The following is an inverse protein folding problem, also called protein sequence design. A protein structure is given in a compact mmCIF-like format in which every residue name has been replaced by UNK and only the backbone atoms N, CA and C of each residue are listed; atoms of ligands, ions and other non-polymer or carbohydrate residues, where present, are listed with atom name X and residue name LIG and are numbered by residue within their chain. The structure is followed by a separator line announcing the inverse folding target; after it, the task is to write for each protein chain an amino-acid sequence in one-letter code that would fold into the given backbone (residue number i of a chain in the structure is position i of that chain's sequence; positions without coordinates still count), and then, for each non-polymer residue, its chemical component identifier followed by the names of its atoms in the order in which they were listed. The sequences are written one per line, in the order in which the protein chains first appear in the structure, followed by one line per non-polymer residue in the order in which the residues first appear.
data_IF_127074372602
#
_entry.id   IF_127074372602
#
_cell.length_a   1.000
_cell.length_b   1.000
_cell.length_c   1.000
_cell.angle_alpha   90.00
_cell.angle_beta   90.00
_cell.angle_gamma   90.00
#
_symmetry.space_group_name_H-M   'P 1'
#
loop_
_entity.id
_entity.type
_entity.pdbx_description
1 polymer ?
#
# COMPACT_ATOMS: atom_id res chain seq x y z
N UNK A 1 -8.06 10.16 44.45
CA UNK A 1 -8.62 9.46 42.79
C UNK A 1 -7.27 8.95 41.95
N UNK A 2 -7.40 7.80 42.29
CA UNK A 2 -6.56 6.74 42.16
C UNK A 2 -6.72 6.75 40.19
N UNK A 3 -5.75 7.06 38.97
CA UNK A 3 -5.71 6.71 37.89
C UNK A 3 -6.32 5.24 37.28
N UNK A 4 -7.24 5.59 36.46
CA UNK A 4 -7.64 4.13 36.48
C UNK A 4 -6.30 3.02 35.30
N UNK A 5 -6.62 1.95 35.64
CA UNK A 5 -5.68 1.06 35.33
C UNK A 5 -5.50 1.44 33.35
N UNK A 6 -4.54 0.81 32.97
CA UNK A 6 -4.32 1.22 31.13
C UNK A 6 -4.87 -0.12 31.45
N UNK A 7 -5.95 -0.44 30.52
CA UNK A 7 -6.30 -1.39 29.44
C UNK A 7 -5.26 -1.75 28.23
N UNK A 8 -5.04 -2.78 28.41
CA UNK A 8 -4.34 -3.29 27.06
C UNK A 8 -5.23 -3.29 26.24
N UNK A 9 -5.19 -2.22 25.19
CA UNK A 9 -6.22 -2.77 23.88
C UNK A 9 -5.53 -4.12 23.31
N UNK A 10 -6.29 -4.78 22.98
CA UNK A 10 -5.75 -5.77 22.38
C UNK A 10 -4.58 -5.99 20.85
N UNK A 11 -3.89 -5.19 20.94
CA UNK A 11 -3.32 -4.83 19.53
C UNK A 11 -2.89 -5.25 18.33
N UNK A 12 -3.75 -6.76 18.23
CA UNK A 12 -3.49 -8.12 17.65
C UNK A 12 -5.11 -7.78 16.33
N UNK A 13 -5.95 -7.28 17.11
CA UNK A 13 -7.18 -6.93 16.59
C UNK A 13 -7.27 -6.00 15.80
N UNK A 14 -6.18 -4.98 16.37
CA UNK A 14 -6.02 -3.55 15.59
C UNK A 14 -5.27 -3.15 14.43
N UNK A 15 -4.17 -4.50 14.71
CA UNK A 15 -3.40 -5.08 13.18
C UNK A 15 -3.65 -5.71 11.99
N UNK A 16 -4.28 -6.72 12.72
CA UNK A 16 -5.58 -7.45 11.61
C UNK A 16 -6.18 -6.17 10.84
N UNK A 17 -7.15 -6.04 11.54
CA UNK A 17 -8.02 -4.87 10.65
C UNK A 17 -7.09 -3.83 9.34
N UNK A 18 -6.08 -3.44 9.86
CA UNK A 18 -5.21 -2.43 8.84
C UNK A 18 -4.45 -3.38 8.04
N UNK A 19 -3.96 -4.69 8.50
CA UNK A 19 -3.59 -5.27 6.74
C UNK A 19 -5.00 -5.26 5.34
N UNK A 20 -6.41 -5.46 5.98
CA UNK A 20 -6.89 -6.24 5.35
C UNK A 20 -7.54 -4.74 4.82
N UNK A 21 -7.51 -3.23 5.78
CA UNK A 21 -8.08 -1.80 4.66
C UNK A 21 -6.89 -1.92 3.90
N UNK A 22 -5.45 -1.92 4.12
CA UNK A 22 -4.24 -1.54 3.09
C UNK A 22 -4.59 -2.33 2.04
N UNK A 23 -4.48 -3.64 2.28
CA UNK A 23 -4.75 -4.84 0.95
C UNK A 23 -6.54 -4.54 0.05
N UNK A 24 -6.80 -3.81 0.90
CA UNK A 24 -7.77 -3.39 0.03
C UNK A 24 -7.64 -1.83 -0.72
N UNK A 25 -6.95 -1.02 -0.56
CA UNK A 25 -6.69 0.23 -1.07
C UNK A 25 -5.66 0.08 -2.14
N UNK A 26 -5.11 -1.19 -2.03
CA UNK A 26 -3.95 -1.62 -2.99
C UNK A 26 -4.85 -2.63 -4.89
N UNK A 27 -5.81 -2.73 -4.43
CA UNK A 27 -6.85 -3.63 -5.63
C UNK A 27 -7.94 -2.94 -6.02
N UNK A 28 -7.36 -3.03 -7.57
CA UNK A 28 -8.81 -2.32 -8.74
C UNK A 28 -10.27 -3.38 -8.73
N UNK A 29 -11.03 -2.50 -8.28
CA UNK A 29 -12.11 -2.91 -8.65
C UNK A 29 -12.93 -3.46 -9.62
N UNK A 30 -13.75 -3.93 -9.63
CA UNK A 30 -14.95 -4.19 -11.69
C UNK A 30 -15.14 -2.74 -11.81
N UNK A 31 -15.46 -1.65 -10.98
CA UNK A 31 -15.93 -0.40 -11.72
C UNK A 31 -14.59 -0.23 -11.98
N UNK A 32 -13.74 0.08 -11.55
CA UNK A 32 -12.38 0.54 -12.12
C UNK A 32 -11.90 0.10 -13.41
N UNK A 33 -12.09 -1.37 -13.00
CA UNK A 33 -11.17 -2.12 -14.68
C UNK A 33 -12.41 -2.04 -15.93
N UNK A 34 -13.45 -1.49 -15.63
CA UNK A 34 -14.67 -0.94 -16.24
C UNK A 34 -13.81 0.53 -17.01
N UNK A 35 -13.90 1.41 -15.95
CA UNK A 35 -13.35 2.89 -16.35
C UNK A 35 -11.80 3.04 -16.95
N UNK A 36 -11.08 1.53 -16.75
CA UNK A 36 -9.54 1.13 -17.47
C UNK A 36 -10.38 0.89 -19.01
N UNK A 37 -10.66 0.28 -19.37
CA UNK A 37 -11.36 -0.91 -20.35
C UNK A 37 -12.07 0.40 -21.46
N UNK A 38 -12.69 1.46 -20.71
CA UNK A 38 -13.49 2.28 -21.23
C UNK A 38 -12.52 3.28 -21.88
N UNK A 39 -11.28 3.57 -21.87
CA UNK A 39 -10.43 4.76 -22.26
C UNK A 39 -10.16 3.86 -23.85
N UNK A 40 -10.40 2.68 -24.10
CA UNK A 40 -9.91 1.88 -25.48
C UNK A 40 -8.59 2.30 -25.91
N UNK A 41 -7.39 2.86 -25.16
CA UNK A 41 -6.04 2.58 -25.63
C UNK A 41 -5.46 1.35 -25.60
N UNK A 42 -4.47 1.08 -26.17
CA UNK A 42 -3.55 0.21 -26.24
C UNK A 42 -2.99 -0.08 -24.92
N UNK A 43 -2.60 0.89 -24.08
CA UNK A 43 -1.96 0.72 -23.03
C UNK A 43 -3.26 0.32 -21.41
N UNK A 44 -3.86 1.16 -22.02
CA UNK A 44 -5.15 0.93 -21.32
C UNK A 44 -6.18 -0.81 -20.95
N UNK A 45 -5.69 -1.35 -22.31
CA UNK A 45 -6.55 -2.42 -22.59
C UNK A 45 -5.29 -3.63 -22.45
N UNK A 46 -4.19 -3.56 -22.31
CA UNK A 46 -3.08 -4.05 -21.73
C UNK A 46 -3.28 -4.26 -20.41
N UNK A 47 -3.02 -3.09 -19.52
CA UNK A 47 -3.27 -3.10 -18.27
C UNK A 47 -4.83 -3.90 -17.51
N UNK A 48 -6.06 -3.80 -18.39
CA UNK A 48 -7.27 -4.15 -18.52
C UNK A 48 -6.73 -5.82 -17.80
N UNK A 49 -6.39 -6.31 -19.73
CA UNK A 49 -5.90 -8.06 -19.58
C UNK A 49 -5.18 -8.68 -18.54
N UNK A 50 -4.15 -7.66 -18.10
CA UNK A 50 -3.42 -7.96 -16.84
C UNK A 50 -4.24 -8.49 -15.90
N UNK A 51 -4.56 -7.52 -15.63
CA UNK A 51 -5.61 -7.14 -14.21
C UNK A 51 -6.70 -8.51 -14.22
N UNK A 52 -7.26 -8.46 -15.01
CA UNK A 52 -8.21 -9.82 -15.64
C UNK A 52 -7.75 -11.22 -15.60
N UNK A 53 -6.68 -11.40 -15.90
CA UNK A 53 -6.00 -12.72 -15.87
C UNK A 53 -5.84 -13.03 -14.23
N UNK A 54 -5.31 -11.96 -13.73
CA UNK A 54 -4.89 -11.87 -12.16
C UNK A 54 -6.41 -11.56 -11.30
N UNK A 55 -7.71 -11.83 -11.74
CA UNK A 55 -9.03 -11.28 -11.22
C UNK A 55 -9.07 -12.57 -10.26
N UNK A 56 -8.96 -14.08 -10.45
CA UNK A 56 -9.15 -14.85 -9.63
C UNK A 56 -8.20 -15.29 -8.42
N UNK A 57 -6.96 -14.30 -8.38
CA UNK A 57 -6.40 -14.46 -7.16
C UNK A 57 -5.83 -13.17 -6.59
N UNK A 58 -5.68 -12.25 -7.36
CA UNK A 58 -4.85 -10.92 -6.95
C UNK A 58 -4.97 -9.57 -8.02
N UNK A 59 -6.32 -8.61 -7.90
CA UNK A 59 -6.01 -7.29 -8.75
C UNK A 59 -5.26 -6.60 -8.10
N UNK A 60 -3.97 -6.38 -7.55
CA UNK A 60 -3.29 -5.57 -6.83
C UNK A 60 -2.63 -4.98 -7.63
N UNK A 61 -2.44 -3.55 -7.58
CA UNK A 61 -1.56 -2.08 -8.31
C UNK A 61 -0.27 -2.12 -7.56
N UNK A 62 0.11 -3.11 -7.09
CA UNK A 62 1.71 -3.02 -6.39
C UNK A 62 2.88 -2.13 -7.17
N UNK A 63 2.87 -2.56 -8.60
CA UNK A 63 4.29 -1.67 -9.09
C UNK A 63 3.11 0.10 -9.20
N UNK A 64 2.49 0.52 -10.11
CA UNK A 64 2.20 1.56 -10.24
C UNK A 64 2.08 2.14 -8.90
N UNK A 65 1.75 1.91 -7.61
CA UNK A 65 1.73 1.95 -6.42
C UNK A 65 3.45 2.87 -6.36
N UNK A 66 4.10 2.00 -6.04
CA UNK A 66 5.65 2.14 -6.08
C UNK A 66 5.99 3.68 -6.81
N UNK A 67 5.75 3.39 -8.28
CA UNK A 67 5.96 4.75 -9.18
C UNK A 67 5.05 5.79 -8.55
N UNK A 68 4.21 5.94 -8.24
CA UNK A 68 3.28 7.38 -7.64
C UNK A 68 3.53 7.67 -6.35
N UNK A 69 3.92 6.70 -5.19
CA UNK A 69 4.85 7.08 -4.43
C UNK A 69 6.03 7.93 -4.36
N UNK A 70 6.55 8.29 -5.73
CA UNK A 70 7.76 8.78 -5.46
C UNK A 70 6.84 10.35 -6.72
N UNK A 71 6.00 9.72 -7.75
CA UNK A 71 5.43 10.90 -8.57
C UNK A 71 4.66 11.99 -7.81
N UNK A 72 3.95 11.16 -7.14
CA UNK A 72 2.42 12.09 -6.63
C UNK A 72 2.40 11.72 -4.78
N UNK A 73 3.88 11.86 -4.18
CA UNK A 73 3.81 11.78 -2.96
C UNK A 73 2.44 11.89 -1.95
N UNK A 74 2.27 13.07 -2.66
CA UNK A 74 0.81 13.47 -1.58
C UNK A 74 -0.74 12.62 -1.41
N UNK A 75 -0.55 12.09 -2.17
CA UNK A 75 -1.59 10.25 -2.54
C UNK A 75 -1.05 9.67 -1.32
N UNK A 76 -0.18 9.67 -0.38
CA UNK A 76 0.36 8.71 0.80
C UNK A 76 0.48 9.27 2.18
N UNK A 77 0.21 8.39 3.27
CA UNK A 77 0.57 9.01 4.09
C UNK A 77 2.08 7.73 4.66
N UNK A 78 3.26 9.05 4.53
CA UNK A 78 4.58 8.17 5.19
C UNK A 78 4.95 8.05 6.91
N UNK A 79 5.43 7.51 7.83
CA UNK A 79 5.78 7.15 8.64
C UNK A 79 7.50 6.94 8.00
N UNK A 80 8.36 7.96 8.64
CA UNK A 80 9.92 7.98 8.62
C UNK A 80 10.19 6.95 9.75
N UNK A 81 10.80 5.52 9.58
CA UNK A 81 11.36 4.82 10.41
C UNK A 81 12.51 3.82 10.35
N UNK A 82 13.13 3.37 11.24
CA UNK A 82 13.99 2.38 10.75
C UNK A 82 13.57 1.41 10.10
N UNK A 83 14.02 0.54 9.45
CA UNK A 83 13.42 -0.39 8.91
C UNK A 83 14.70 -2.14 8.19
N UNK A 84 15.12 -3.15 9.38
CA UNK A 84 15.78 -3.73 8.79
C UNK A 84 15.65 -5.42 8.01
N UNK A 85 16.06 -6.24 7.15
CA UNK A 85 15.93 -7.23 6.77
C UNK A 85 16.25 -8.17 7.29
N UNK A 86 15.91 -9.17 7.62
CA UNK A 86 15.47 -10.69 8.55
C UNK A 86 15.80 -11.58 6.90
N UNK A 87 17.62 -11.75 7.32
CA UNK A 87 17.98 -13.00 6.90
C UNK A 87 19.13 -13.87 7.37
N UNK A 88 18.59 -14.48 8.31
CA UNK A 88 19.20 -15.79 9.08
C UNK A 88 17.99 -16.36 9.55
N UNK A 89 16.85 -16.12 10.45
CA UNK A 89 16.18 -16.78 10.66
C UNK A 89 15.42 -17.61 10.23
N UNK A 90 15.16 -18.85 11.22
CA UNK A 90 14.32 -20.08 10.29
C UNK A 90 13.06 -19.61 10.25
N UNK A 91 12.21 -18.89 10.75
CA UNK A 91 11.07 -18.66 10.34
C UNK A 91 10.60 -16.78 9.71
N UNK A 92 11.10 -16.54 9.60
CA UNK A 92 11.13 -14.96 9.22
C UNK A 92 12.29 -14.68 8.10
N UNK A 93 12.82 -15.82 7.03
CA UNK A 93 14.15 -14.61 6.42
C UNK A 93 12.86 -14.32 5.43
N UNK A 94 13.42 -12.79 5.05
CA UNK A 94 13.02 -12.36 4.22
C UNK A 94 12.00 -11.25 4.45
N UNK A 95 11.62 -11.07 5.73
CA UNK A 95 10.55 -9.92 6.58
C UNK A 95 11.50 -8.65 6.57
N UNK A 96 10.59 -7.80 6.02
CA UNK A 96 10.90 -6.12 6.58
C UNK A 96 10.68 -6.24 7.91
N UNK A 97 11.26 -5.51 8.71
CA UNK A 97 11.32 -5.17 10.05
C UNK A 97 11.18 -3.72 10.53
N UNK A 98 10.01 -2.78 10.40
CA UNK A 98 9.74 -1.86 10.54
C UNK A 98 9.82 -1.54 12.62
N UNK A 99 10.78 -0.48 12.64
CA UNK A 99 10.40 -0.16 13.96
C UNK A 99 9.56 1.19 14.52
N UNK A 100 8.38 0.47 14.41
CA UNK A 100 7.00 1.77 15.09
C UNK A 100 7.37 1.89 17.08
N UNK A 101 8.28 1.60 17.60
CA UNK A 101 8.50 1.75 18.69
C UNK A 101 8.67 3.75 19.16
N UNK A 102 8.04 4.18 20.10
CA UNK A 102 7.85 5.51 20.66
C UNK A 102 9.17 6.00 20.88
N UNK A 103 9.98 4.82 21.34
CA UNK A 103 11.37 5.26 21.52
C UNK A 103 12.62 4.38 20.73
N UNK A 104 12.31 4.32 19.66
CA UNK A 104 13.70 3.88 18.58
C UNK A 104 15.01 4.84 19.30
N UNK A 105 16.04 4.13 18.38
CA UNK A 105 17.13 4.46 18.49
C UNK A 105 17.26 5.81 17.68
N UNK A 106 17.36 7.00 17.52
CA UNK A 106 17.59 8.20 17.12
C UNK A 106 18.73 8.52 16.06
N UNK A 107 19.84 7.76 16.46
CA UNK A 107 21.34 7.38 15.64
C UNK A 107 20.86 6.33 14.14
N UNK A 108 19.93 4.96 14.09
CA UNK A 108 19.56 4.40 13.22
C UNK A 108 19.08 5.29 11.82
N UNK A 109 19.44 4.86 10.57
CA UNK A 109 18.97 5.25 9.47
C UNK A 109 17.23 4.89 9.49
N UNK A 110 16.79 6.09 8.62
CA UNK A 110 15.47 6.07 8.33
C UNK A 110 15.04 5.78 7.30
N UNK A 111 13.96 5.14 6.68
CA UNK A 111 13.39 5.07 5.01
C UNK A 111 11.51 5.67 5.55
N UNK A 112 11.26 5.82 4.76
CA UNK A 112 9.98 6.73 4.34
C UNK A 112 8.98 4.98 3.84
N UNK A 113 8.23 4.36 5.00
CA UNK A 113 6.95 3.58 4.76
C UNK A 113 5.93 4.37 4.43
N UNK A 114 4.84 3.43 3.42
CA UNK A 114 3.85 4.25 2.96
C UNK A 114 2.60 3.46 4.21
N UNK A 115 1.84 4.12 4.70
CA UNK A 115 0.93 3.59 5.30
C UNK A 115 -0.36 3.77 4.89
N UNK A 116 -0.77 4.09 4.28
CA UNK A 116 -1.80 4.66 3.52
C UNK A 116 -1.97 5.42 2.12
N UNK A 117 -2.53 4.86 1.20
CA UNK A 117 -3.17 5.42 -0.17
C UNK A 117 -4.29 6.39 -0.17
N UNK A 118 -4.18 7.01 -0.74
CA UNK A 118 -5.79 7.61 -1.37
C UNK A 118 -6.34 7.25 -2.38
N UNK A 119 -6.77 5.65 -2.31
CA UNK A 119 -7.00 5.10 -3.51
C UNK A 119 -7.98 5.22 -4.73
N UNK A 120 -8.99 6.19 -4.40
CA UNK A 120 -9.74 6.88 -5.31
C UNK A 120 -9.17 8.12 -6.45
N UNK A 121 -8.06 8.68 -5.23
CA UNK A 121 -7.34 10.06 -6.07
C UNK A 121 -6.28 8.73 -6.98
N UNK A 122 -5.77 7.93 -6.49
CA UNK A 122 -4.54 6.86 -6.96
C UNK A 122 -5.19 6.32 -8.37
N UNK A 123 -6.55 6.14 -8.30
CA UNK A 123 -7.01 5.33 -9.75
C UNK A 123 -7.32 7.02 -10.62
N UNK A 124 -7.84 7.18 -9.93
CA UNK A 124 -8.16 8.95 -11.10
C UNK A 124 -6.77 9.29 -11.59
N UNK A 125 -5.67 9.09 -10.88
CA UNK A 125 -4.42 10.16 -11.47
C UNK A 125 -4.04 9.00 -12.47
N UNK A 126 -3.94 7.46 -12.25
CA UNK A 126 -3.77 6.60 -12.92
C UNK A 126 -4.83 6.36 -14.17
N UNK A 127 -6.08 6.82 -14.18
CA UNK A 127 -6.67 6.89 -15.54
C UNK A 127 -6.04 8.04 -16.06
N UNK A 128 -5.77 9.08 -15.55
CA UNK A 128 -5.12 10.63 -16.53
C UNK A 128 -4.27 10.28 -16.81
N UNK A 129 -3.51 9.49 -16.42
CA UNK A 129 -2.00 8.79 -17.29
C UNK A 129 -2.31 8.42 -18.45
N UNK A 130 -3.19 7.18 -17.95
CA UNK A 130 -3.62 6.06 -19.73
C UNK A 130 -4.03 6.95 -20.38
N UNK A 131 -4.90 7.82 -20.19
CA UNK A 131 -5.78 8.90 -21.11
C UNK A 131 -4.39 9.99 -21.74
N UNK A 132 -3.45 10.02 -21.25
CA UNK A 132 -2.36 11.14 -21.51
C UNK A 132 -2.03 10.87 -22.82
N UNK A 133 -1.70 9.67 -23.32
CA UNK A 133 -1.07 9.41 -24.22
C UNK A 133 -2.15 9.38 -25.91
N UNK A 134 -3.24 9.94 -25.55
CA UNK A 134 -4.36 10.33 -26.52
C UNK A 134 -4.54 11.20 -27.46
#
# INVERSE_FOLDING_TARGET
MKKPPRGQRPIIQDTLKTFEEEKKSILADQTELNRILEIGQKESQLLYEILDLYSSHDRSLHDPIAIMAISDPELFEFVDVHVDVETGGHFATGATIPDFRKKSNPNLSRVKVAMKLEHAQFMDRLIEILKKDA
#
